data_IF_060361601247
#
_entry.id   IF_060361601247
#
_cell.length_a   1.000
_cell.length_b   1.000
_cell.length_c   1.000
_cell.angle_alpha   90.00
_cell.angle_beta   90.00
_cell.angle_gamma   90.00
#
_symmetry.space_group_name_H-M   'P 1'
#
loop_
_entity.id
_entity.type
_entity.pdbx_description
1 polymer ?
#
# COMPACT_ATOMS: atom_id res chain seq x y z
N UNK A 1 -13.13 27.34 15.92
CA UNK A 1 -14.29 26.76 17.25
C UNK A 1 -15.28 26.55 15.64
N UNK A 2 -15.66 27.09 14.47
CA UNK A 2 -16.39 27.22 13.50
C UNK A 2 -15.77 26.02 12.38
N UNK A 3 -14.47 26.66 12.48
CA UNK A 3 -14.10 25.61 11.29
C UNK A 3 -13.94 24.11 11.51
N UNK A 4 -14.19 23.21 12.94
CA UNK A 4 -14.61 22.40 13.21
C UNK A 4 -16.00 21.79 13.33
N UNK A 5 -16.42 22.52 13.89
CA UNK A 5 -18.18 22.43 14.18
C UNK A 5 -18.79 22.01 12.46
N UNK A 6 -18.12 22.88 11.33
CA UNK A 6 -18.14 22.88 10.36
C UNK A 6 -17.90 21.93 9.13
N UNK A 7 -16.42 21.51 10.03
CA UNK A 7 -16.53 19.81 9.19
C UNK A 7 -17.10 18.38 10.17
N UNK A 8 -17.26 18.94 10.89
CA UNK A 8 -18.41 17.73 11.68
C UNK A 8 -19.74 17.63 11.29
N UNK A 9 -19.84 18.84 10.58
CA UNK A 9 -21.35 19.09 9.51
C UNK A 9 -20.92 18.14 8.58
N UNK A 10 -20.07 18.94 8.03
CA UNK A 10 -19.90 18.29 6.29
C UNK A 10 -19.68 16.60 6.55
N UNK A 11 -18.77 16.38 7.32
CA UNK A 11 -18.76 14.33 7.42
C UNK A 11 -20.19 13.65 8.53
N UNK A 12 -20.39 14.41 9.21
CA UNK A 12 -21.72 13.57 9.03
C UNK A 12 -23.09 13.57 8.47
N UNK A 13 -22.88 13.78 7.40
CA UNK A 13 -23.91 13.97 6.74
C UNK A 13 -24.32 12.18 5.69
N UNK A 14 -25.32 11.79 5.90
CA UNK A 14 -25.65 10.58 5.02
C UNK A 14 -24.53 10.03 3.25
N UNK A 15 -24.49 8.74 2.92
CA UNK A 15 -23.63 7.85 2.76
C UNK A 15 -24.22 8.94 0.88
N UNK A 16 -25.08 9.12 0.20
CA UNK A 16 -24.94 9.73 -0.85
C UNK A 16 -24.12 11.20 -0.88
N UNK A 17 -24.48 11.73 0.13
CA UNK A 17 -23.55 13.20 0.31
C UNK A 17 -22.06 13.05 0.14
N UNK A 18 -21.32 11.83 0.14
CA UNK A 18 -20.32 11.85 0.16
C UNK A 18 -19.81 10.95 -1.09
N UNK A 19 -20.27 10.92 -2.04
CA UNK A 19 -20.30 10.56 -3.73
C UNK A 19 -20.46 12.04 -4.51
N UNK A 20 -21.52 12.86 -4.16
CA UNK A 20 -21.41 13.90 -3.96
C UNK A 20 -20.57 14.93 -4.04
N UNK A 21 -19.79 14.76 -2.97
CA UNK A 21 -19.05 15.73 -2.37
C UNK A 21 -17.93 15.30 -2.94
N UNK A 22 -17.00 14.03 -2.91
CA UNK A 22 -16.12 14.00 -3.33
C UNK A 22 -16.30 13.91 -5.00
N UNK A 23 -17.13 13.92 -5.72
CA UNK A 23 -17.32 14.70 -7.08
C UNK A 23 -17.21 16.10 -7.51
N UNK A 24 -17.54 16.46 -6.18
CA UNK A 24 -17.11 18.39 -6.29
C UNK A 24 -15.55 18.90 -6.28
N UNK A 25 -15.14 17.96 -5.55
CA UNK A 25 -13.71 17.98 -4.98
C UNK A 25 -12.92 17.41 -6.50
N UNK A 26 -13.41 16.39 -7.30
CA UNK A 26 -12.73 15.92 -8.37
C UNK A 26 -13.04 17.21 -9.16
N UNK A 27 -14.41 17.47 -9.33
CA UNK A 27 -14.84 18.74 -10.73
C UNK A 27 -14.07 19.66 -10.37
N UNK A 28 -13.58 20.36 -9.21
CA UNK A 28 -12.57 21.45 -8.98
C UNK A 28 -11.35 21.19 -9.66
N UNK A 29 -10.52 20.01 -9.70
CA UNK A 29 -9.04 19.87 -10.10
C UNK A 29 -9.47 19.50 -11.99
N UNK A 30 -10.66 19.11 -12.14
CA UNK A 30 -10.43 19.35 -13.57
C UNK A 30 -11.34 20.61 -14.10
N UNK A 31 -11.68 21.11 -13.56
CA UNK A 31 -12.13 22.60 -14.15
C UNK A 31 -10.82 23.57 -14.16
N UNK A 32 -9.42 22.93 -14.08
CA UNK A 32 -8.28 24.09 -14.02
C UNK A 32 -7.34 22.89 -14.72
N UNK A 33 -7.80 21.53 -15.34
CA UNK A 33 -7.05 21.04 -16.05
C UNK A 33 -5.97 20.03 -15.21
N UNK A 34 -6.11 20.41 -14.52
CA UNK A 34 -5.48 19.57 -12.85
C UNK A 34 -5.20 18.03 -13.22
N UNK A 35 -4.42 17.45 -14.15
CA UNK A 35 -4.76 15.94 -13.80
C UNK A 35 -3.96 15.19 -12.69
N UNK A 36 -4.93 14.49 -11.62
CA UNK A 36 -3.69 13.75 -10.75
C UNK A 36 -2.90 12.78 -10.67
N UNK A 37 -1.96 12.76 -10.23
CA UNK A 37 -0.95 11.81 -10.69
C UNK A 37 -1.39 10.24 -10.43
N UNK A 38 -1.36 9.45 -11.81
CA UNK A 38 -1.40 8.03 -12.11
C UNK A 38 0.01 6.97 -11.91
N UNK A 39 -0.49 6.11 -10.87
CA UNK A 39 0.21 4.83 -11.01
C UNK A 39 -0.04 3.87 -11.56
N UNK A 40 0.30 3.69 -12.74
CA UNK A 40 0.76 2.06 -13.04
C UNK A 40 1.52 0.99 -12.65
N UNK A 41 1.19 0.16 -11.94
CA UNK A 41 2.38 -0.94 -11.53
C UNK A 41 2.71 -1.91 -12.73
N UNK A 42 3.82 -2.58 -12.75
CA UNK A 42 3.74 -3.57 -13.65
C UNK A 42 4.89 -4.80 -12.94
N UNK A 43 4.78 -5.80 -13.08
CA UNK A 43 5.45 -7.05 -12.92
C UNK A 43 5.62 -7.91 -14.38
N UNK A 44 6.92 -8.15 -14.28
CA UNK A 44 7.73 -8.80 -15.13
C UNK A 44 8.26 -10.04 -15.28
N UNK A 45 8.06 -11.15 -15.04
CA UNK A 45 9.06 -12.25 -15.35
C UNK A 45 9.05 -12.26 -13.48
N UNK A 46 8.42 -12.42 -12.86
CA UNK A 46 8.21 -12.02 -11.45
C UNK A 46 8.42 -13.81 -10.61
N UNK A 47 9.62 -13.95 -10.23
CA UNK A 47 9.70 -15.29 -9.58
C UNK A 47 9.71 -14.68 -8.16
N UNK A 48 9.46 -15.47 -7.03
CA UNK A 48 9.25 -15.40 -5.54
C UNK A 48 10.00 -17.00 -5.10
N UNK A 49 11.01 -17.22 -4.36
CA UNK A 49 11.52 -18.05 -3.98
C UNK A 49 11.66 -18.25 -2.33
N UNK A 50 11.39 -19.15 -1.67
CA UNK A 50 11.73 -19.41 -0.32
C UNK A 50 12.65 -21.04 0.17
N UNK A 51 13.68 -20.64 1.06
CA UNK A 51 14.56 -21.88 1.59
C UNK A 51 13.67 -22.14 2.52
N UNK A 52 13.27 -23.62 2.23
CA UNK A 52 12.24 -24.50 3.19
C UNK A 52 13.53 -25.87 3.30
N UNK A 53 13.15 -26.29 4.86
CA UNK A 53 14.18 -27.45 5.11
C UNK A 53 13.07 -28.39 4.43
N UNK A 54 13.44 -29.47 3.76
CA UNK A 54 12.86 -30.45 2.80
C UNK A 54 12.44 -31.33 3.83
N UNK A 55 12.02 -31.83 5.00
CA UNK A 55 11.66 -32.41 5.68
C UNK A 55 10.08 -32.27 6.48
N UNK A 56 9.78 -30.56 5.73
CA UNK A 56 8.45 -30.14 6.03
C UNK A 56 7.54 -29.55 5.01
N UNK A 57 6.32 -29.62 4.88
CA UNK A 57 5.37 -29.30 4.10
C UNK A 57 5.33 -27.24 4.61
N UNK A 58 5.19 -26.47 3.80
CA UNK A 58 5.19 -25.45 4.08
C UNK A 58 3.81 -24.47 5.36
N UNK A 59 2.69 -25.76 5.76
CA UNK A 59 1.59 -24.61 6.20
C UNK A 59 1.70 -25.21 7.64
N UNK A 60 1.98 -23.71 8.76
CA UNK A 60 1.53 -23.53 9.37
C UNK A 60 2.86 -23.46 10.97
N UNK A 61 3.42 -21.99 11.21
CA UNK A 61 3.93 -22.28 11.98
C UNK A 61 3.39 -22.16 13.61
N UNK A 62 3.86 -23.74 14.04
CA UNK A 62 3.43 -23.83 15.09
C UNK A 62 4.55 -23.44 16.22
N UNK A 63 4.24 -23.12 17.30
CA UNK A 63 5.68 -22.99 18.40
C UNK A 63 6.92 -23.87 18.23
N UNK A 64 6.40 -25.19 18.56
CA UNK A 64 7.18 -26.24 18.08
C UNK A 64 8.32 -26.16 16.89
N UNK A 65 7.57 -25.83 15.79
CA UNK A 65 8.04 -25.84 14.17
C UNK A 65 8.94 -24.77 14.41
N UNK A 66 8.88 -23.40 15.10
CA UNK A 66 9.78 -22.65 15.68
C UNK A 66 11.32 -22.76 16.41
N UNK A 67 10.52 -23.71 17.38
CA UNK A 67 11.76 -23.77 18.33
C UNK A 67 13.23 -25.11 17.07
N UNK A 68 11.99 -25.78 16.76
CA UNK A 68 13.20 -27.16 15.95
C UNK A 68 13.83 -25.72 15.21
N UNK A 69 13.30 -24.98 14.33
CA UNK A 69 13.87 -24.08 13.57
C UNK A 69 14.86 -23.44 13.85
N UNK A 70 15.03 -22.71 15.25
CA UNK A 70 16.24 -22.42 15.90
C UNK A 70 17.18 -23.37 16.11
N UNK A 71 16.87 -24.37 16.73
CA UNK A 71 17.97 -25.56 16.81
C UNK A 71 18.47 -25.97 15.84
N UNK A 72 17.57 -25.82 14.58
CA UNK A 72 18.52 -26.28 13.53
C UNK A 72 19.45 -25.10 12.63
N UNK A 73 19.19 -24.16 12.97
CA UNK A 73 19.95 -22.77 12.63
C UNK A 73 21.04 -23.13 13.16
N UNK A 74 20.99 -22.79 14.73
CA UNK A 74 22.25 -23.43 15.43
C UNK A 74 23.29 -24.15 14.92
N UNK A 75 22.48 -25.26 14.99
CA UNK A 75 23.50 -26.87 14.62
C UNK A 75 24.15 -26.39 13.19
N UNK A 76 23.49 -25.70 12.03
CA UNK A 76 23.99 -25.12 10.98
C UNK A 76 25.23 -23.97 11.31
N UNK A 77 24.87 -23.29 12.10
CA UNK A 77 26.25 -22.37 12.33
C UNK A 77 27.24 -23.12 12.98
N UNK A 78 26.87 -23.68 13.54
CA UNK A 78 28.35 -24.55 14.47
C UNK A 78 28.60 -25.42 13.47
N UNK A 79 28.22 -25.82 11.71
CA UNK A 79 28.46 -26.60 11.06
C UNK A 79 28.90 -28.35 11.29
N UNK A 80 28.06 -28.63 11.90
CA UNK A 80 27.76 -30.03 12.06
C UNK A 80 26.29 -30.75 11.51
N UNK A 81 25.75 -29.80 10.46
CA UNK A 81 24.62 -30.31 9.96
C UNK A 81 25.14 -30.01 8.13
N UNK A 82 25.28 -31.38 7.17
CA UNK A 82 25.46 -30.97 5.40
C UNK A 82 24.52 -30.12 5.42
N UNK A 83 24.58 -28.86 4.32
CA UNK A 83 23.89 -28.09 3.58
C UNK A 83 22.65 -28.15 2.74
N UNK A 84 22.76 -29.70 2.42
CA UNK A 84 21.85 -30.78 1.83
C UNK A 84 20.49 -30.45 2.21
N UNK A 85 20.22 -30.23 3.47
CA UNK A 85 18.41 -30.06 3.86
C UNK A 85 17.68 -28.51 3.44
N UNK A 86 18.13 -28.13 2.96
CA UNK A 86 17.56 -26.93 2.53
C UNK A 86 17.28 -27.12 1.23
N UNK A 87 15.50 -26.98 0.56
CA UNK A 87 15.14 -27.14 -0.57
C UNK A 87 14.95 -25.96 -1.11
N UNK A 88 14.77 -25.12 -2.36
CA UNK A 88 14.29 -24.09 -3.01
C UNK A 88 12.66 -24.90 -3.25
N UNK A 89 11.68 -23.86 -2.78
CA UNK A 89 10.56 -23.56 -2.85
C UNK A 89 10.30 -22.40 -3.71
N UNK A 90 9.63 -22.50 -4.80
CA UNK A 90 8.89 -21.45 -4.94
C UNK A 90 7.11 -21.31 -5.22
N UNK A 91 7.44 -20.04 -4.98
CA UNK A 91 5.78 -19.67 -4.39
C UNK A 91 5.28 -18.85 -5.59
N UNK A 92 5.69 -17.96 -6.44
CA UNK A 92 5.50 -17.23 -7.76
C UNK A 92 5.97 -17.79 -9.09
N UNK A 93 5.89 -18.50 -9.80
CA UNK A 93 6.48 -18.84 -11.08
C UNK A 93 6.64 -17.74 -12.03
N UNK A 94 7.33 -17.63 -12.55
CA UNK A 94 7.86 -16.07 -13.59
C UNK A 94 6.40 -15.46 -14.22
N UNK A 95 5.94 -15.06 -12.86
CA UNK A 95 4.47 -14.21 -13.45
C UNK A 95 4.55 -12.97 -13.85
N UNK A 96 4.05 -12.75 -14.86
CA UNK A 96 3.81 -10.82 -15.20
C UNK A 96 2.55 -10.41 -15.05
N UNK A 97 2.43 -9.12 -14.60
CA UNK A 97 1.06 -8.33 -14.30
C UNK A 97 1.00 -7.14 -14.48
N UNK A 98 0.05 -6.54 -14.90
CA UNK A 98 -0.73 -5.08 -15.06
C UNK A 98 -1.20 -4.53 -14.16
N UNK A 99 -1.20 -3.73 -13.02
CA UNK A 99 -2.44 -2.79 -12.29
C UNK A 99 -2.86 -1.52 -13.37
N UNK A 100 -3.65 -1.29 -13.92
CA UNK A 100 -3.52 0.05 -14.42
C UNK A 100 -4.60 1.32 -13.28
N UNK A 101 -3.82 2.53 -13.30
CA UNK A 101 -5.04 3.34 -12.62
C UNK A 101 -6.30 3.82 -13.32
N UNK A 102 -6.87 4.20 -12.01
CA UNK A 102 -8.55 3.95 -12.55
C UNK A 102 -9.36 3.01 -12.71
N UNK A 103 -8.66 2.14 -12.20
CA UNK A 103 -9.43 0.52 -12.49
C UNK A 103 -9.03 -0.34 -11.13
N UNK A 104 -10.23 -1.28 -10.75
CA UNK A 104 -10.46 -1.55 -9.69
C UNK A 104 -9.80 -3.38 -10.81
N UNK A 105 -8.61 -3.50 -9.73
CA UNK A 105 -8.10 -5.30 -10.43
C UNK A 105 -8.64 -5.91 -8.99
N UNK A 106 -9.48 -7.55 -9.83
CA UNK A 106 -9.51 -8.51 -8.73
C UNK A 106 -8.84 -9.30 -9.08
N UNK A 107 -8.18 -10.07 -7.98
CA UNK A 107 -7.20 -11.07 -8.09
C UNK A 107 -7.88 -12.00 -7.68
N UNK A 108 -8.06 -13.56 -8.44
CA UNK A 108 -8.84 -14.41 -7.60
C UNK A 108 -7.87 -16.37 -7.73
N UNK A 109 -7.69 -16.79 -7.09
CA UNK A 109 -6.74 -17.94 -7.03
C UNK A 109 -7.07 -18.67 -5.80
N UNK A 110 -7.01 -20.11 -5.68
CA UNK A 110 -6.86 -21.12 -4.78
C UNK A 110 -6.35 -20.67 -3.43
N UNK A 111 -6.63 -21.25 -2.49
CA UNK A 111 -4.96 -20.97 -1.11
C UNK A 111 -4.41 -21.12 -1.38
N UNK A 112 -3.10 -20.79 -0.99
CA UNK A 112 -1.95 -20.91 -0.87
C UNK A 112 -1.21 -20.89 -2.75
N UNK A 113 -2.11 -20.00 -3.45
CA UNK A 113 -1.76 -19.75 -4.77
C UNK A 113 -0.98 -18.40 -5.05
N UNK A 114 -0.72 -17.93 -3.68
CA UNK A 114 0.49 -17.06 -3.52
C UNK A 114 -0.20 -15.51 -3.94
N UNK A 115 -0.99 -15.02 -4.01
CA UNK A 115 -2.18 -14.18 -4.32
C UNK A 115 -1.68 -12.77 -3.22
N UNK A 116 -1.56 -12.81 -1.87
CA UNK A 116 -0.54 -12.32 -1.15
C UNK A 116 0.55 -12.26 -1.20
N UNK A 117 1.20 -13.23 -1.58
CA UNK A 117 3.07 -13.16 -2.10
C UNK A 117 2.96 -11.87 -3.24
N UNK A 118 1.98 -12.26 -4.38
CA UNK A 118 2.21 -11.24 -5.47
C UNK A 118 1.61 -9.85 -4.82
N UNK A 119 0.69 -9.42 -4.18
CA UNK A 119 0.24 -8.48 -3.78
C UNK A 119 1.17 -7.42 -2.65
N UNK A 120 1.88 -8.03 -1.91
CA UNK A 120 2.96 -7.98 -1.29
C UNK A 120 4.34 -7.24 -1.78
N UNK A 121 4.81 -8.30 -2.77
CA UNK A 121 6.04 -7.96 -4.25
C UNK A 121 5.62 -7.18 -4.92
N UNK A 122 4.32 -6.63 -5.57
CA UNK A 122 3.62 -5.62 -5.83
C UNK A 122 4.04 -4.25 -5.09
N UNK A 123 3.46 -3.93 -3.97
CA UNK A 123 3.40 -2.92 -3.13
C UNK A 123 4.59 -3.15 -2.15
N UNK A 124 6.05 -3.23 -2.41
CA UNK A 124 7.28 -3.52 -1.91
C UNK A 124 7.44 -4.13 -0.86
N UNK A 125 6.57 -4.68 -0.40
CA UNK A 125 6.02 -5.59 1.31
C UNK A 125 6.77 -6.68 1.23
N UNK A 126 7.29 -6.94 0.25
CA UNK A 126 7.54 -8.64 0.38
C UNK A 126 8.53 -9.03 1.52
N UNK A 127 8.51 -9.75 2.47
CA UNK A 127 9.87 -10.29 3.01
C UNK A 127 11.38 -10.68 2.64
N UNK A 128 12.47 -9.63 3.18
CA UNK A 128 13.52 -9.76 2.85
C UNK A 128 14.24 -10.68 2.73
N UNK A 129 13.60 -11.70 2.99
CA UNK A 129 14.25 -13.05 3.77
C UNK A 129 14.13 -14.22 1.92
N UNK A 130 13.12 -13.49 1.52
CA UNK A 130 12.61 -13.88 0.40
C UNK A 130 13.42 -13.84 -1.34
N UNK A 131 13.79 -14.89 -1.63
CA UNK A 131 14.54 -14.66 -3.24
C UNK A 131 13.54 -13.80 -4.31
N UNK A 132 13.78 -12.89 -4.38
CA UNK A 132 12.77 -12.37 -5.95
C UNK A 132 14.16 -11.98 -7.09
N UNK A 133 13.50 -12.91 -8.14
CA UNK A 133 13.49 -12.63 -9.63
C UNK A 133 12.49 -11.69 -10.43
N UNK A 134 12.65 -11.29 -11.69
CA UNK A 134 12.48 -10.69 -11.92
C UNK A 134 12.63 -8.86 -11.93
N UNK A 135 11.15 -7.90 -12.68
CA UNK A 135 11.13 -6.82 -11.75
C UNK A 135 9.45 -6.25 -11.34
N UNK A 136 10.04 -5.44 -10.59
CA UNK A 136 8.33 -4.14 -10.29
C UNK A 136 8.30 -2.91 -10.68
N UNK A 137 8.15 -2.80 -11.62
CA UNK A 137 8.25 -1.01 -11.91
C UNK A 137 6.58 -0.02 -11.89
N UNK A 138 7.05 0.79 -11.17
CA UNK A 138 5.99 2.17 -11.20
C UNK A 138 5.87 2.96 -12.59
N UNK A 139 5.34 2.70 -12.94
CA UNK A 139 5.05 3.91 -14.33
C UNK A 139 6.71 4.16 -15.35
N UNK A 140 7.38 2.70 -15.31
CA UNK A 140 8.62 2.35 -15.39
C UNK A 140 9.69 2.34 -14.90
N UNK A 141 9.55 3.10 -13.63
CA UNK A 141 10.72 3.33 -12.64
C UNK A 141 10.93 2.43 -11.71
N UNK A 142 12.02 1.54 -11.33
CA UNK A 142 12.33 0.72 -10.46
C UNK A 142 12.26 1.09 -8.67
N UNK A 143 12.00 0.31 -8.20
CA UNK A 143 11.57 0.24 -6.90
C UNK A 143 12.25 0.74 -5.92
N UNK A 144 13.65 0.27 -6.34
CA UNK A 144 14.60 1.15 -6.24
C UNK A 144 15.36 2.70 -6.21
N UNK A 145 14.08 3.16 -7.06
CA UNK A 145 14.61 4.48 -7.48
C UNK A 145 13.65 5.31 -6.70
N UNK A 146 12.59 5.13 -5.53
CA UNK A 146 11.65 5.72 -5.36
C UNK A 146 11.85 4.79 -3.32
N UNK A 147 10.52 5.25 -2.92
CA UNK A 147 9.78 4.66 -1.56
C UNK A 147 8.83 4.46 -1.81
N UNK A 148 8.31 2.76 -2.33
CA UNK A 148 7.61 2.36 -2.89
C UNK A 148 6.27 2.02 -1.95
N UNK A 149 6.61 2.47 -0.50
CA UNK A 149 6.07 2.75 0.62
C UNK A 149 4.91 3.97 0.45
N UNK A 150 5.62 4.81 0.13
CA UNK A 150 4.84 6.01 -0.40
C UNK A 150 3.83 6.42 -1.37
N UNK A 151 4.00 5.32 -2.15
CA UNK A 151 2.93 5.33 -3.55
C UNK A 151 2.12 3.96 -3.43
N UNK A 152 2.48 3.04 -2.47
CA UNK A 152 1.63 1.93 -2.72
C UNK A 152 1.26 1.50 -1.36
N UNK A 153 -0.11 1.24 -0.97
CA UNK A 153 0.05 0.72 0.25
C UNK A 153 -1.07 -0.96 0.57
N UNK A 154 0.22 -1.54 1.21
CA UNK A 154 -0.72 -3.28 0.73
C UNK A 154 -1.75 -3.10 2.30
N UNK A 155 -2.73 -3.20 2.52
CA UNK A 155 -3.41 -4.16 3.37
C UNK A 155 -3.63 -5.80 4.05
N UNK A 156 -3.40 -5.83 5.11
CA UNK A 156 -3.33 -6.85 5.52
C UNK A 156 -4.41 -7.82 5.73
N UNK A 157 -4.34 -8.90 5.21
CA UNK A 157 -5.75 -9.85 6.21
C UNK A 157 -6.38 -9.79 7.26
N UNK A 158 -5.31 -9.26 8.27
CA UNK A 158 -5.37 -8.98 9.54
C UNK A 158 -5.27 -7.25 10.00
N UNK A 159 -6.11 -7.01 10.89
CA UNK A 159 -6.15 -5.68 10.99
C UNK A 159 -5.37 -5.45 12.76
N UNK A 160 -3.87 -4.32 12.40
CA UNK A 160 -3.45 -4.17 13.54
C UNK A 160 -3.72 -2.73 13.94
N UNK A 161 -4.70 -2.91 15.44
CA UNK A 161 -5.06 -1.66 15.84
C UNK A 161 -4.74 -1.58 17.63
N UNK A 162 -4.57 -0.29 18.08
CA UNK A 162 -4.41 -0.11 19.53
C UNK A 162 -5.63 -0.43 19.88
N UNK A 163 -6.49 -1.34 20.85
CA UNK A 163 -7.28 -1.48 20.87
C UNK A 163 -8.06 -0.24 22.04
N UNK A 164 -6.78 0.94 22.83
CA UNK A 164 -6.99 1.59 23.67
C UNK A 164 -7.84 2.87 23.05
N UNK A 165 -7.06 2.94 21.97
CA UNK A 165 -7.46 4.52 21.10
C UNK A 165 -8.96 4.21 20.25
N UNK A 166 -9.42 5.50 20.14
CA UNK A 166 -11.15 5.55 19.54
C UNK A 166 -10.34 5.74 17.91
N UNK A 167 -11.29 5.32 17.13
CA UNK A 167 -11.16 5.52 15.79
C UNK A 167 -10.63 7.10 15.22
N UNK A 168 -11.69 8.10 15.93
CA UNK A 168 -10.79 9.40 15.64
C UNK A 168 -8.96 10.03 16.39
N UNK A 169 -9.09 8.93 17.39
CA UNK A 169 -7.31 9.41 18.06
C UNK A 169 -6.51 8.21 16.83
N UNK A 170 -6.68 7.26 16.34
CA UNK A 170 -6.07 6.31 15.66
C UNK A 170 -5.97 7.35 14.35
N UNK A 171 -6.84 7.34 13.71
CA UNK A 171 -6.60 8.37 12.38
C UNK A 171 -6.16 9.82 12.40
N UNK A 172 -5.96 10.39 13.54
CA UNK A 172 -5.03 11.45 14.14
C UNK A 172 -3.97 11.74 14.12
N UNK A 173 -3.35 10.14 14.56
CA UNK A 173 -2.60 9.45 15.10
C UNK A 173 -1.59 9.33 13.53
N UNK A 174 -2.80 8.42 12.92
CA UNK A 174 -1.94 8.14 11.49
C UNK A 174 -1.72 9.50 10.77
N UNK A 175 -2.57 10.46 10.36
CA UNK A 175 -2.62 11.79 9.72
C UNK A 175 -0.85 12.36 10.24
N UNK A 176 -0.44 12.26 11.50
CA UNK A 176 0.01 13.24 12.40
C UNK A 176 2.06 12.64 11.53
N UNK A 177 1.86 11.26 11.30
CA UNK A 177 3.15 10.30 11.07
C UNK A 177 3.28 10.16 9.76
N UNK A 178 1.97 10.03 9.02
CA UNK A 178 2.40 10.17 7.45
C UNK A 178 2.67 11.46 6.69
N UNK A 179 2.11 12.80 7.77
CA UNK A 179 2.52 14.04 7.21
C UNK A 179 1.72 14.53 6.53
N UNK A 180 1.96 15.70 5.68
CA UNK A 180 1.35 16.60 4.49
C UNK A 180 1.36 16.10 2.88
N UNK A 181 2.63 14.97 2.80
CA UNK A 181 3.14 14.96 2.24
C UNK A 181 3.21 16.05 0.62
N UNK A 182 2.79 15.97 -0.38
CA UNK A 182 3.18 16.48 -1.51
C UNK A 182 1.79 17.67 -1.85
N UNK A 183 0.66 17.25 -0.82
CA UNK A 183 -0.71 18.03 -0.52
C UNK A 183 -0.28 19.76 -0.97
N UNK A 184 0.46 19.97 0.19
CA UNK A 184 0.61 21.32 0.12
C UNK A 184 0.94 21.81 -1.59
N UNK A 185 1.93 21.47 -2.20
CA UNK A 185 2.09 21.72 -3.71
C UNK A 185 1.27 21.33 -4.36
N UNK A 186 0.50 20.35 -4.23
CA UNK A 186 -0.69 20.36 -5.26
C UNK A 186 -1.70 21.35 -5.13
N UNK A 187 -2.03 21.68 -3.73
CA UNK A 187 -2.95 22.64 -3.12
C UNK A 187 -2.24 24.04 -3.63
N UNK A 188 -1.26 24.48 -3.65
CA UNK A 188 -0.30 25.77 -4.06
C UNK A 188 -0.89 25.55 -5.87
N UNK A 189 -0.60 25.07 -6.51
CA UNK A 189 -0.87 24.14 -7.73
C UNK A 189 -1.95 24.75 -8.29
N UNK A 190 -2.69 24.03 -7.96
CA UNK A 190 -4.60 24.11 -7.59
C UNK A 190 -4.89 25.52 -7.72
N UNK A 191 -4.47 26.48 -6.65
CA UNK A 191 -5.23 27.62 -6.42
C UNK A 191 -4.08 28.74 -7.20
N UNK A 192 -3.16 28.00 -7.84
CA UNK A 192 -2.29 29.25 -8.74
C UNK A 192 -3.21 29.04 -10.34
N UNK A 193 -3.71 28.13 -10.57
CA UNK A 193 -4.45 27.71 -11.85
C UNK A 193 -6.06 28.31 -11.28
N UNK A 194 -6.45 28.55 -10.20
CA UNK A 194 -7.66 28.67 -10.21
C UNK A 194 -8.35 30.40 -10.21
N UNK A 195 -6.64 31.27 -9.74
CA UNK A 195 -6.39 32.63 -9.72
C UNK A 195 -6.42 32.71 -12.01
N UNK A 196 -5.23 32.08 -12.20
CA UNK A 196 -5.43 32.80 -14.05
C UNK A 196 -6.35 31.80 -14.78
N UNK A 197 -7.25 31.50 -14.39
CA UNK A 197 -8.78 30.92 -14.78
C UNK A 197 -9.48 32.25 -14.32
N UNK A 198 -9.44 32.43 -13.49
CA UNK A 198 -10.42 33.47 -13.02
C UNK A 198 -11.75 32.46 -12.22
N UNK A 199 -11.35 31.82 -11.57
CA UNK A 199 -12.29 30.55 -11.00
C UNK A 199 -12.78 31.22 -9.43
N UNK A 200 -13.48 31.35 -9.07
CA UNK A 200 -13.57 31.17 -7.62
C UNK A 200 -13.89 29.51 -7.14
N UNK A 201 -13.37 29.08 -6.23
CA UNK A 201 -13.46 28.08 -5.76
C UNK A 201 -15.11 27.80 -4.61
N UNK A 202 -15.54 26.61 -4.63
CA UNK A 202 -16.73 26.44 -3.33
C UNK A 202 -16.13 26.65 -2.25
N UNK A 203 -16.92 27.76 -1.64
CA UNK A 203 -16.28 28.27 -0.08
C UNK A 203 -15.94 26.70 0.86
N UNK A 204 -16.88 26.28 0.76
CA UNK A 204 -17.12 24.75 1.73
C UNK A 204 -15.74 23.69 1.93
N UNK A 205 -15.72 23.61 0.33
CA UNK A 205 -14.45 22.48 0.32
C UNK A 205 -12.89 23.75 -0.18
N UNK A 206 -12.89 24.49 -0.49
CA UNK A 206 -12.20 25.61 -0.80
C UNK A 206 -11.32 25.34 1.05
N UNK A 207 -12.38 25.74 1.94
CA UNK A 207 -12.01 25.30 3.43
C UNK A 207 -11.95 24.13 3.86
N UNK A 208 -12.20 23.02 3.41
CA UNK A 208 -12.35 21.29 4.22
C UNK A 208 -10.52 21.01 3.20
N UNK A 209 -10.27 21.54 2.14
CA UNK A 209 -8.92 21.33 1.86
C UNK A 209 -7.67 22.06 2.34
N UNK A 210 -7.73 23.13 2.85
CA UNK A 210 -6.81 23.95 3.19
C UNK A 210 -6.85 23.89 5.10
N UNK A 211 -8.16 22.68 5.77
CA UNK A 211 -7.72 22.69 6.88
C UNK A 211 -6.56 21.93 7.67
N UNK A 212 -5.29 22.09 8.05
CA UNK A 212 -4.93 21.71 9.27
C UNK A 212 -4.67 20.55 10.22
#
# INVERSE_FOLDING_TARGET
MEVKLFIEQLVGVTGDDHEHFLLRIKNRFDRVGLELPTIEVRAEGLVVETEAYACRSPATPTVFSSMVNTVLDLVNVLHLLPNTWKTKYTILHETNAIIKPHRMTLLLGSAGSGKSTLLKALAGKLDPRLQVLGRVTYNGHRMEEFVPERTAAYISQEDLHAGEMTVRETLAFAARCLGTGDRHDLLAELTRREKEANITPEHDIDMFMKVK
#
